data_IF_856016323055
#
_entry.id   IF_856016323055
#
_cell.length_a   1.000
_cell.length_b   1.000
_cell.length_c   1.000
_cell.angle_alpha   90.00
_cell.angle_beta   90.00
_cell.angle_gamma   90.00
#
_symmetry.space_group_name_H-M   'P 1'
#
loop_
_entity.id
_entity.type
_entity.pdbx_description
1 polymer ?
#
# COMPACT_ATOMS: atom_id res chain seq x y z
N UNK A 1 27.00 -0.22 13.62
CA UNK A 1 26.21 -1.21 14.51
C UNK A 1 25.87 -2.93 14.02
N UNK A 2 26.05 -3.26 14.55
CA UNK A 2 25.90 -4.85 14.60
C UNK A 2 24.47 -5.14 14.75
N UNK A 3 23.75 -5.54 13.54
CA UNK A 3 22.13 -5.57 13.49
C UNK A 3 21.83 -6.31 14.38
N UNK A 4 20.94 -6.63 15.83
CA UNK A 4 20.73 -7.66 16.07
C UNK A 4 19.64 -8.33 15.87
N UNK A 5 19.84 -9.50 15.45
CA UNK A 5 19.55 -10.33 14.71
C UNK A 5 18.03 -11.23 15.81
N UNK A 6 17.16 -11.05 16.12
CA UNK A 6 16.39 -11.55 17.02
C UNK A 6 15.63 -12.93 16.45
N UNK A 7 15.64 -13.88 16.86
CA UNK A 7 15.05 -15.06 16.12
C UNK A 7 13.72 -15.91 17.11
N UNK A 8 12.56 -16.11 16.67
CA UNK A 8 11.06 -16.10 16.79
C UNK A 8 10.77 -17.46 16.99
N UNK A 9 10.28 -18.25 17.77
CA UNK A 9 10.45 -19.20 17.62
C UNK A 9 8.67 -19.82 18.54
N UNK A 10 7.76 -20.36 17.41
CA UNK A 10 6.36 -20.00 18.18
C UNK A 10 5.80 -21.73 17.91
N UNK A 11 5.10 -22.35 18.77
CA UNK A 11 4.33 -23.65 18.40
C UNK A 11 2.98 -23.18 17.93
N UNK A 12 2.84 -23.89 17.20
CA UNK A 12 1.18 -23.26 16.65
C UNK A 12 0.61 -24.95 16.22
N UNK A 13 -0.83 -24.99 16.35
CA UNK A 13 -1.79 -26.02 16.32
C UNK A 13 -1.34 -26.52 14.77
N UNK A 14 -1.36 -28.17 14.21
CA UNK A 14 -1.19 -27.90 13.05
C UNK A 14 -2.53 -27.45 12.16
N UNK A 15 -3.38 -27.53 12.42
CA UNK A 15 -4.71 -26.90 11.87
C UNK A 15 -4.28 -25.19 11.28
N UNK A 16 -3.91 -24.63 12.29
CA UNK A 16 -3.45 -22.97 12.47
C UNK A 16 -2.23 -22.68 11.28
N UNK A 17 -1.09 -23.67 11.84
CA UNK A 17 0.29 -23.38 10.67
C UNK A 17 -0.52 -23.54 9.32
N UNK A 18 -1.11 -24.98 9.04
CA UNK A 18 -1.67 -24.43 7.55
C UNK A 18 -2.46 -23.73 6.84
N UNK A 19 -3.59 -23.17 7.54
CA UNK A 19 -4.39 -22.17 7.85
C UNK A 19 -2.96 -20.65 7.09
N UNK A 20 -2.26 -20.78 7.74
CA UNK A 20 -1.40 -19.56 7.97
C UNK A 20 -0.53 -19.38 6.58
N UNK A 21 0.67 -21.09 6.35
CA UNK A 21 0.81 -21.49 5.20
C UNK A 21 0.30 -21.21 3.92
N UNK A 22 -1.18 -21.78 3.80
CA UNK A 22 -2.03 -21.20 2.89
C UNK A 22 -1.39 -19.35 2.50
N UNK A 23 -2.26 -19.22 3.58
CA UNK A 23 -2.40 -17.87 3.15
C UNK A 23 -0.99 -16.81 3.01
N UNK A 24 -0.26 -17.29 3.31
CA UNK A 24 1.39 -16.97 2.77
C UNK A 24 1.70 -16.85 1.31
N UNK A 25 0.80 -18.55 1.04
CA UNK A 25 1.00 -18.36 -0.68
C UNK A 25 0.21 -17.96 -1.68
N UNK A 26 -0.93 -17.39 -0.96
CA UNK A 26 -1.62 -16.56 -1.84
C UNK A 26 -1.14 -15.06 -2.17
N UNK A 27 0.23 -14.88 -1.48
CA UNK A 27 0.94 -13.68 -1.14
C UNK A 27 2.56 -13.91 -2.14
N UNK A 28 2.97 -15.21 -2.66
CA UNK A 28 4.31 -15.54 -2.99
C UNK A 28 5.12 -15.17 -1.61
N UNK A 29 4.73 -14.92 -0.38
CA UNK A 29 5.73 -15.52 0.84
C UNK A 29 6.13 -16.65 1.36
N UNK A 30 6.67 -17.15 1.83
CA UNK A 30 7.41 -17.60 3.05
C UNK A 30 6.61 -17.38 4.36
N UNK A 31 6.51 -18.41 5.30
CA UNK A 31 5.23 -18.49 6.23
C UNK A 31 6.00 -17.08 7.34
N UNK A 32 7.58 -17.21 7.09
CA UNK A 32 8.27 -16.50 7.98
C UNK A 32 7.75 -14.98 7.45
N UNK A 33 8.13 -14.80 5.99
CA UNK A 33 7.92 -13.53 5.39
C UNK A 33 6.73 -13.08 6.01
N UNK A 34 5.48 -13.95 5.68
CA UNK A 34 4.44 -13.57 5.92
C UNK A 34 4.04 -12.92 7.62
N UNK A 35 4.39 -13.28 8.46
CA UNK A 35 4.37 -13.48 10.19
C UNK A 35 5.05 -11.92 10.42
N UNK A 36 6.70 -12.03 9.75
CA UNK A 36 7.20 -10.65 9.87
C UNK A 36 6.26 -9.40 8.99
N UNK A 37 5.35 -9.78 7.90
CA UNK A 37 4.40 -8.47 7.02
C UNK A 37 3.58 -8.19 8.02
N UNK A 38 2.87 -9.27 8.85
CA UNK A 38 1.84 -9.70 10.12
C UNK A 38 2.24 -8.91 11.33
N UNK A 39 3.57 -8.70 12.08
CA UNK A 39 3.72 -8.17 12.83
C UNK A 39 4.10 -6.65 12.61
N UNK A 40 4.54 -6.56 11.08
CA UNK A 40 4.82 -4.98 11.08
C UNK A 40 3.52 -3.68 10.33
N UNK A 41 2.63 -4.97 10.14
CA UNK A 41 1.27 -4.33 9.73
C UNK A 41 0.56 -4.00 11.11
N UNK A 42 0.70 -4.53 11.90
CA UNK A 42 0.19 -4.66 13.75
C UNK A 42 1.20 -3.43 14.57
N UNK A 43 2.02 -3.19 14.10
CA UNK A 43 3.26 -2.16 14.48
C UNK A 43 2.79 -0.72 13.68
N UNK A 44 2.25 -0.79 12.33
CA UNK A 44 1.66 0.14 11.57
C UNK A 44 0.66 0.84 12.29
N UNK A 45 -0.20 0.07 13.23
CA UNK A 45 -1.52 0.87 13.89
C UNK A 45 -1.32 2.26 14.42
N UNK A 46 0.27 2.60 15.03
CA UNK A 46 0.63 3.39 15.97
C UNK A 46 1.23 4.35 15.09
N UNK A 47 1.16 3.89 13.78
CA UNK A 47 2.34 5.59 12.56
C UNK A 47 1.39 6.07 12.95
N UNK A 48 1.73 7.49 12.89
CA UNK A 48 0.74 8.76 11.95
C UNK A 48 -0.18 8.38 10.68
N UNK A 49 -0.60 8.13 10.59
CA UNK A 49 -1.28 8.13 9.00
C UNK A 49 -1.36 9.52 8.21
N UNK A 50 -0.44 10.05 7.77
CA UNK A 50 -0.85 11.99 6.86
C UNK A 50 -1.98 11.58 6.52
N UNK A 51 -3.17 12.11 6.84
CA UNK A 51 -4.10 12.82 6.31
C UNK A 51 -4.06 13.65 5.24
N UNK A 52 -4.22 13.15 4.02
CA UNK A 52 -4.77 14.19 2.76
C UNK A 52 -5.27 15.63 3.27
N UNK A 53 -4.30 16.91 2.71
CA UNK A 53 -5.36 18.05 2.92
C UNK A 53 -6.84 18.15 2.83
N UNK A 54 -7.81 18.95 3.05
CA UNK A 54 -8.99 19.03 3.07
C UNK A 54 -9.27 19.80 1.49
N UNK A 55 -8.58 20.39 1.35
CA UNK A 55 -7.84 20.91 -0.16
C UNK A 55 -7.38 19.96 -1.34
N UNK A 56 -6.88 19.05 -1.05
CA UNK A 56 -6.28 17.87 -1.76
C UNK A 56 -7.10 17.06 -1.90
N UNK A 57 -8.36 16.64 -0.87
CA UNK A 57 -9.42 15.61 -0.90
C UNK A 57 -10.22 16.15 -1.68
N UNK A 58 -10.56 17.22 -1.91
CA UNK A 58 -11.53 18.20 -2.80
C UNK A 58 -11.46 17.79 -4.31
N UNK A 59 -9.93 18.30 -3.95
CA UNK A 59 -9.44 18.40 -5.57
C UNK A 59 -9.55 16.83 -6.18
N UNK A 60 -9.01 15.52 -5.36
CA UNK A 60 -9.19 14.34 -5.96
C UNK A 60 -10.90 14.06 -5.91
N UNK A 61 -11.56 14.31 -5.30
CA UNK A 61 -13.23 14.02 -5.84
C UNK A 61 -13.23 14.46 -6.96
N UNK A 62 -13.25 16.01 -7.14
CA UNK A 62 -13.31 16.74 -8.62
C UNK A 62 -12.49 16.51 -9.75
N UNK A 63 -11.49 15.83 -9.63
CA UNK A 63 -10.78 14.98 -10.46
C UNK A 63 -11.71 13.64 -11.16
N UNK A 64 -11.64 13.01 -10.00
CA UNK A 64 -12.36 11.61 -10.43
C UNK A 64 -13.85 11.91 -11.02
N UNK A 65 -14.55 13.39 -10.35
CA UNK A 65 -15.92 13.30 -11.37
C UNK A 65 -15.86 13.69 -12.67
N UNK A 66 -14.18 14.23 -12.98
CA UNK A 66 -14.31 15.02 -14.39
C UNK A 66 -13.68 13.56 -15.13
N UNK A 67 -13.11 12.50 -14.52
CA UNK A 67 -12.64 11.15 -15.50
C UNK A 67 -13.58 10.37 -15.80
N UNK A 68 -14.66 11.04 -15.10
CA UNK A 68 -16.22 9.92 -14.86
C UNK A 68 -17.04 10.50 -16.05
N UNK A 69 -17.34 12.30 -16.01
CA UNK A 69 -17.39 12.92 -17.00
C UNK A 69 -16.86 13.07 -18.66
N UNK A 70 -15.96 12.23 -18.67
CA UNK A 70 -14.96 12.59 -19.74
C UNK A 70 -14.38 13.53 -20.22
N UNK A 71 -14.00 14.67 -19.01
CA UNK A 71 -13.59 15.52 -19.38
C UNK A 71 -11.99 15.89 -18.84
N UNK A 72 -11.46 14.36 -19.09
CA UNK A 72 -10.13 14.23 -19.01
C UNK A 72 -9.33 14.47 -20.38
N UNK A 73 -8.60 15.28 -20.32
CA UNK A 73 -7.19 15.50 -21.38
C UNK A 73 -7.10 14.48 -21.50
N UNK A 74 -6.71 13.80 -22.65
CA UNK A 74 -5.78 12.67 -23.12
C UNK A 74 -4.53 13.29 -23.86
N UNK A 75 -2.83 12.87 -23.37
CA UNK A 75 -1.87 13.57 -23.76
C UNK A 75 -0.96 12.35 -23.92
N UNK A 76 -0.91 12.71 -25.41
CA UNK A 76 -0.01 11.57 -25.52
C UNK A 76 1.61 11.68 -26.72
N UNK A 77 1.85 13.28 -25.72
CA UNK A 77 3.15 14.18 -26.03
C UNK A 77 3.48 14.81 -24.93
N UNK A 78 4.58 14.84 -24.21
CA UNK A 78 4.67 15.31 -22.75
C UNK A 78 4.76 17.09 -23.08
N UNK A 79 5.23 17.59 -23.91
CA UNK A 79 5.52 18.59 -24.53
C UNK A 79 3.83 19.27 -24.66
N UNK A 80 2.72 18.48 -25.17
CA UNK A 80 1.28 18.82 -25.27
C UNK A 80 1.33 19.06 -23.48
N UNK A 81 1.30 18.54 -22.75
CA UNK A 81 0.97 18.31 -21.11
C UNK A 81 1.97 19.54 -20.58
N UNK A 82 3.29 19.74 -21.01
CA UNK A 82 3.63 21.50 -20.36
C UNK A 82 2.97 22.79 -20.60
N UNK A 83 2.49 22.62 -22.23
CA UNK A 83 2.33 23.69 -22.83
C UNK A 83 0.40 23.96 -22.52
N UNK A 84 -0.19 22.77 -21.74
CA UNK A 84 -1.41 23.25 -20.53
C UNK A 84 -1.26 23.10 -19.58
N UNK A 85 -0.40 23.30 -18.97
CA UNK A 85 -0.48 23.21 -17.46
C UNK A 85 0.29 24.92 -17.21
N UNK A 86 1.19 25.55 -17.99
CA UNK A 86 1.62 27.01 -18.40
C UNK A 86 0.52 28.13 -18.77
N UNK A 87 -0.21 28.18 -17.73
CA UNK A 87 -1.29 29.36 -18.39
C UNK A 87 -1.61 30.09 -17.11
#
# INVERSE_FOLDING_TARGET
MIQKQTQIKINLPLKLKAKLKRRAEEYDLTLAGYMKHLLMMDLKSGIPVYHLSKRSIEALKQAKIDEKNGKLHEITDINEFFAKMIK
#
